data_IF_587635562682
#
_entry.id   IF_587635562682
#
_cell.length_a   1.000
_cell.length_b   1.000
_cell.length_c   1.000
_cell.angle_alpha   90.00
_cell.angle_beta   90.00
_cell.angle_gamma   90.00
#
_symmetry.space_group_name_H-M   'P 1'
#
loop_
_entity.id
_entity.type
_entity.pdbx_description
1 polymer ?
#
# COMPACT_ATOMS: atom_id res chain seq x y z
N UNK A 1 -2.14 -6.91 6.15
CA UNK A 1 -1.66 -5.37 6.25
C UNK A 1 -1.43 -5.51 4.38
N UNK A 2 -0.14 -5.62 3.92
CA UNK A 2 0.95 -5.15 2.84
C UNK A 2 0.03 -5.88 1.56
N UNK A 3 -0.87 -6.63 1.50
CA UNK A 3 -1.81 -7.42 0.58
C UNK A 3 -2.99 -6.28 0.48
N UNK A 4 -3.61 -5.71 1.21
CA UNK A 4 -5.13 -5.61 1.69
C UNK A 4 -5.21 -4.26 0.86
N UNK A 5 -3.88 -3.16 0.75
CA UNK A 5 -3.79 -1.93 -0.48
C UNK A 5 -3.95 -2.29 -2.19
N UNK A 6 -3.06 -3.66 -2.05
CA UNK A 6 -3.15 -3.48 -3.78
C UNK A 6 -4.61 -4.40 -3.62
N UNK A 7 -4.93 -5.76 -3.13
CA UNK A 7 -6.42 -6.05 -3.31
C UNK A 7 -7.48 -5.28 -3.41
N UNK A 8 -7.40 -3.62 -2.66
CA UNK A 8 -8.60 -2.83 -2.53
C UNK A 8 -8.49 -2.32 -3.93
N UNK A 9 -7.33 -1.89 -4.63
CA UNK A 9 -6.74 -1.63 -5.65
C UNK A 9 -7.72 -2.24 -7.11
N UNK A 10 -7.24 -3.49 -6.87
CA UNK A 10 -8.00 -4.13 -7.74
C UNK A 10 -9.49 -4.15 -7.90
N UNK A 11 -10.62 -4.26 -6.37
CA UNK A 11 -11.55 -4.55 -6.40
C UNK A 11 -12.60 -3.27 -6.75
N UNK A 12 -11.61 -1.81 -6.89
CA UNK A 12 -12.31 -0.46 -7.07
C UNK A 12 -12.14 -0.57 -8.48
N UNK A 13 -10.85 -1.00 -8.63
CA UNK A 13 -10.65 -0.73 -10.26
C UNK A 13 -10.89 -1.84 -11.20
N UNK A 14 -11.41 -2.81 -10.71
CA UNK A 14 -12.02 -4.18 -11.67
C UNK A 14 -11.23 -4.71 -11.88
N UNK A 15 -11.64 -6.03 -11.28
CA UNK A 15 -10.73 -7.18 -11.33
C UNK A 15 -10.40 -8.01 -12.64
N UNK A 16 -9.15 -8.31 -12.68
CA UNK A 16 -8.51 -8.16 -14.49
C UNK A 16 -7.09 -9.32 -14.09
N UNK A 17 -7.24 -10.26 -15.33
CA UNK A 17 -6.00 -11.17 -15.57
C UNK A 17 -4.80 -10.70 -14.73
N UNK A 18 -4.71 -9.13 -15.08
CA UNK A 18 -3.32 -8.42 -15.08
C UNK A 18 -2.98 -8.12 -13.57
N UNK A 19 -3.84 -7.71 -12.83
CA UNK A 19 -4.55 -7.70 -11.29
C UNK A 19 -3.58 -8.61 -10.53
N UNK A 20 -4.00 -10.47 -11.20
CA UNK A 20 -3.59 -11.43 -10.82
C UNK A 20 -2.00 -11.39 -11.00
N UNK A 21 -1.33 -11.09 -11.79
CA UNK A 21 -0.14 -11.00 -12.14
C UNK A 21 0.71 -10.13 -11.00
N UNK A 22 0.12 -8.71 -11.45
CA UNK A 22 0.49 -7.81 -10.00
C UNK A 22 0.81 -8.49 -8.72
N UNK A 23 -0.45 -8.98 -8.10
CA UNK A 23 -0.89 -9.62 -6.89
C UNK A 23 0.48 -10.65 -6.51
N UNK A 24 0.65 -11.55 -7.82
CA UNK A 24 1.21 -12.91 -7.82
C UNK A 24 3.35 -12.33 -7.60
N UNK A 25 3.31 -11.30 -8.31
CA UNK A 25 4.47 -10.96 -8.52
C UNK A 25 4.78 -10.13 -7.08
N UNK A 26 3.88 -9.48 -6.37
CA UNK A 26 3.92 -8.64 -5.28
C UNK A 26 4.39 -9.74 -3.92
N UNK A 27 3.45 -10.88 -4.01
CA UNK A 27 3.84 -12.21 -2.72
C UNK A 27 5.21 -12.41 -3.08
N UNK A 28 5.60 -12.86 -4.60
CA UNK A 28 7.04 -13.42 -5.37
C UNK A 28 7.88 -12.09 -4.35
N UNK A 29 8.02 -10.90 -4.52
CA UNK A 29 9.12 -9.94 -4.44
C UNK A 29 9.32 -10.47 -3.03
N UNK A 30 7.64 -10.29 -1.97
CA UNK A 30 7.88 -10.19 -0.48
C UNK A 30 8.67 -11.68 -0.12
N UNK A 31 8.88 -12.63 -0.76
CA UNK A 31 9.67 -14.00 -0.73
C UNK A 31 11.01 -13.81 -0.62
N UNK A 32 11.36 -12.82 -2.37
CA UNK A 32 12.94 -12.25 -2.36
C UNK A 32 13.29 -11.65 -1.07
N UNK A 33 12.65 -10.74 -0.99
CA UNK A 33 13.15 -9.33 0.43
C UNK A 33 13.62 -10.44 1.71
N UNK A 34 12.71 -11.00 1.80
CA UNK A 34 12.91 -12.08 3.05
C UNK A 34 14.24 -13.16 2.86
N UNK A 35 14.17 -13.39 1.88
CA UNK A 35 15.64 -14.43 1.67
C UNK A 35 16.64 -13.84 1.78
N UNK A 36 16.34 -12.77 0.76
CA UNK A 36 17.69 -11.94 0.49
C UNK A 36 18.39 -11.13 1.53
N UNK A 37 17.16 -10.60 2.40
CA UNK A 37 17.78 -10.30 3.73
C UNK A 37 18.40 -11.48 4.62
N UNK A 38 18.03 -12.41 4.37
CA UNK A 38 18.84 -13.93 5.49
C UNK A 38 20.64 -14.04 4.80
N UNK A 39 20.15 -13.89 3.49
CA UNK A 39 21.24 -13.57 2.81
C UNK A 39 22.67 -12.48 3.18
N UNK A 40 22.14 -11.33 2.87
CA UNK A 40 22.94 -10.38 3.70
C UNK A 40 23.36 -10.30 5.04
N UNK A 41 22.36 -10.87 5.71
CA UNK A 41 22.46 -11.32 7.52
C UNK A 41 23.82 -11.72 7.59
N UNK A 42 23.82 -13.18 6.48
CA UNK A 42 24.76 -13.86 6.70
C UNK A 42 26.33 -13.51 5.89
N UNK A 43 26.66 -12.39 5.78
CA UNK A 43 27.60 -11.99 4.92
C UNK A 43 27.76 -12.52 3.55
N UNK A 44 26.77 -12.70 2.71
CA UNK A 44 26.94 -13.22 1.76
C UNK A 44 27.32 -14.69 1.27
N UNK A 45 26.74 -15.41 2.29
CA UNK A 45 27.40 -17.00 2.09
C UNK A 45 26.83 -17.72 0.94
N UNK A 46 27.94 -18.23 0.33
CA UNK A 46 27.35 -19.19 -0.62
C UNK A 46 26.04 -20.03 -0.65
N UNK A 47 26.06 -20.25 0.85
CA UNK A 47 25.17 -21.59 1.17
C UNK A 47 24.03 -20.94 1.14
N UNK A 48 23.13 -19.82 1.05
CA UNK A 48 21.81 -18.92 1.51
C UNK A 48 21.93 -18.04 0.04
N UNK A 49 22.65 -18.12 -0.82
CA UNK A 49 22.30 -18.30 -2.83
C UNK A 49 21.14 -18.32 -3.51
N UNK A 50 21.05 -20.14 -3.47
CA UNK A 50 20.60 -20.99 -4.13
C UNK A 50 19.14 -20.52 -4.18
N UNK A 51 18.10 -20.37 -2.79
CA UNK A 51 16.84 -19.78 -2.45
C UNK A 51 16.54 -18.34 -3.35
N UNK A 52 17.47 -17.66 -2.49
CA UNK A 52 17.88 -15.95 -3.60
C UNK A 52 17.38 -16.13 -5.13
N UNK A 53 18.45 -16.42 -5.55
CA UNK A 53 18.71 -16.89 -7.25
C UNK A 53 17.17 -17.43 -7.35
N UNK A 54 16.67 -18.53 -6.67
CA UNK A 54 15.66 -18.97 -7.51
C UNK A 54 14.29 -18.19 -6.92
N UNK A 55 14.01 -17.27 -5.74
CA UNK A 55 12.62 -16.48 -5.41
C UNK A 55 13.07 -15.60 -6.75
N UNK A 56 14.28 -14.66 -6.87
CA UNK A 56 14.21 -13.76 -7.82
C UNK A 56 14.23 -13.88 -9.42
N UNK A 57 14.97 -14.97 -9.69
CA UNK A 57 14.45 -15.52 -10.79
C UNK A 57 13.12 -15.70 -11.11
N UNK A 58 12.38 -16.26 -10.67
CA UNK A 58 11.00 -16.53 -10.52
C UNK A 58 10.19 -14.81 -10.27
N UNK A 59 10.80 -14.15 -9.45
CA UNK A 59 9.93 -13.01 -9.41
C UNK A 59 10.38 -11.99 -10.98
N UNK A 60 11.74 -12.09 -10.93
CA UNK A 60 11.42 -11.16 -12.65
C UNK A 60 10.96 -12.05 -13.48
N UNK A 61 10.77 -13.11 -13.66
CA UNK A 61 10.19 -13.63 -14.64
C UNK A 61 8.37 -13.16 -14.80
N UNK A 62 7.64 -13.22 -13.56
CA UNK A 62 6.55 -12.78 -13.45
C UNK A 62 6.26 -11.44 -13.84
N UNK A 63 7.19 -10.17 -12.86
CA UNK A 63 7.63 -9.20 -12.97
C UNK A 63 8.01 -9.02 -14.39
N UNK A 64 8.60 -9.53 -15.50
CA UNK A 64 9.00 -8.91 -16.87
C UNK A 64 7.45 -9.74 -18.33
N UNK A 65 7.08 -10.79 -17.17
CA UNK A 65 5.68 -10.85 -17.97
C UNK A 65 4.54 -9.90 -17.84
N UNK A 66 4.57 -9.11 -16.39
CA UNK A 66 3.47 -8.29 -16.06
C UNK A 66 4.18 -6.81 -17.01
N UNK A 67 5.56 -6.57 -17.14
CA UNK A 67 6.07 -5.23 -17.93
C UNK A 67 5.65 -5.51 -19.30
N UNK A 68 5.99 -6.65 -19.97
CA UNK A 68 5.69 -6.83 -21.50
C UNK A 68 4.13 -6.52 -21.79
N UNK A 69 3.36 -6.78 -20.76
CA UNK A 69 2.06 -7.11 -20.57
C UNK A 69 1.55 -5.43 -20.70
N UNK A 70 2.07 -4.79 -19.72
CA UNK A 70 1.78 -3.46 -19.40
C UNK A 70 3.05 -2.34 -19.28
N UNK A 71 4.53 -2.06 -20.54
CA UNK A 71 5.23 -1.46 -20.46
C UNK A 71 4.65 -0.09 -19.67
N UNK A 72 3.57 0.61 -19.74
CA UNK A 72 3.68 1.68 -19.11
C UNK A 72 3.87 1.67 -17.63
N UNK A 73 3.96 0.57 -16.71
CA UNK A 73 4.60 0.47 -15.83
C UNK A 73 6.13 0.63 -15.33
N UNK A 74 6.80 0.43 -15.96
CA UNK A 74 8.07 1.03 -16.34
C UNK A 74 8.34 2.30 -15.51
N UNK A 75 7.39 3.36 -15.82
CA UNK A 75 7.44 4.97 -15.41
C UNK A 75 7.50 4.26 -13.42
N UNK A 76 7.44 3.21 -12.97
CA UNK A 76 7.05 3.54 -11.59
C UNK A 76 8.31 2.03 -11.10
N UNK A 77 9.02 1.65 -12.02
CA UNK A 77 10.62 0.88 -11.66
C UNK A 77 11.69 2.16 -10.96
N UNK A 78 11.59 3.09 -11.47
CA UNK A 78 12.67 4.08 -10.45
C UNK A 78 12.23 4.26 -9.14
N UNK A 79 10.87 4.40 -9.19
CA UNK A 79 10.44 4.29 -7.27
C UNK A 79 10.92 2.76 -6.31
N UNK A 80 10.17 1.96 -7.35
CA UNK A 80 10.43 0.97 -6.83
C UNK A 80 12.26 0.07 -6.42
N UNK A 81 12.95 0.61 -7.15
CA UNK A 81 14.30 0.90 -7.43
C UNK A 81 14.82 1.24 -6.06
N UNK A 82 14.41 2.41 -5.84
CA UNK A 82 14.86 3.34 -5.19
C UNK A 82 14.48 2.66 -3.76
N UNK A 83 13.20 2.29 -3.28
CA UNK A 83 12.71 1.91 -2.20
C UNK A 83 13.01 0.07 -2.09
N UNK A 84 13.47 -0.67 -2.77
CA UNK A 84 14.18 -2.06 -2.94
C UNK A 84 15.87 -1.69 -2.47
N UNK A 85 16.67 -0.49 -2.77
CA UNK A 85 17.46 -0.41 -2.33
C UNK A 85 17.76 0.25 -0.63
N UNK A 86 16.75 1.17 -0.34
CA UNK A 86 16.67 1.14 0.87
C UNK A 86 16.30 0.30 1.97
N UNK A 87 15.62 -0.88 1.74
CA UNK A 87 15.38 -1.88 2.07
C UNK A 87 16.30 -2.68 2.77
N UNK A 88 17.09 -3.13 1.07
CA UNK A 88 18.36 -3.71 1.45
C UNK A 88 19.59 -2.93 2.01
N UNK A 89 19.46 -1.99 2.29
CA UNK A 89 20.45 -1.02 2.84
C UNK A 89 20.12 -1.15 4.04
N UNK A 90 18.76 -1.13 4.79
CA UNK A 90 18.23 -1.31 6.09
C UNK A 90 18.94 -3.04 6.75
N UNK A 91 18.72 -3.74 5.72
CA UNK A 91 18.53 -4.94 5.97
C UNK A 91 20.27 -5.29 6.34
N UNK A 92 21.33 -5.10 5.44
CA UNK A 92 23.11 -4.77 5.31
C UNK A 92 23.33 -4.14 7.00
N UNK A 93 22.33 -2.86 6.99
CA UNK A 93 23.10 -2.44 8.09
C UNK A 93 22.28 -3.38 9.03
N UNK A 94 21.72 -4.31 9.23
CA UNK A 94 21.27 -4.58 10.47
C UNK A 94 19.93 -3.71 11.54
N UNK A 95 19.24 -2.81 10.69
CA UNK A 95 18.33 -1.90 10.99
C UNK A 95 16.99 -2.14 10.66
N UNK A 96 17.02 -3.38 10.51
CA UNK A 96 15.43 -4.02 10.05
C UNK A 96 14.51 -3.25 10.55
N UNK A 97 14.68 -2.94 12.34
CA UNK A 97 13.62 -2.18 13.29
C UNK A 97 13.40 -0.63 12.81
N UNK A 98 13.93 0.08 11.80
CA UNK A 98 13.87 1.45 12.18
C UNK A 98 12.49 1.40 11.58
N UNK A 99 12.47 3.29 11.99
CA UNK A 99 11.43 3.99 11.68
C UNK A 99 10.95 3.88 10.19
N UNK A 100 11.95 4.33 8.97
CA UNK A 100 12.59 4.71 7.64
C UNK A 100 12.27 3.03 6.82
N UNK A 101 12.16 2.05 7.50
CA UNK A 101 12.05 0.52 6.72
C UNK A 101 10.41 0.29 6.81
N UNK A 102 10.35 0.41 7.98
CA UNK A 102 8.36 0.52 7.72
C UNK A 102 7.73 0.97 7.20
N UNK A 103 8.13 2.53 6.88
CA UNK A 103 7.94 3.64 5.85
C UNK A 103 7.98 3.24 4.30
N UNK A 104 9.03 3.11 3.99
CA UNK A 104 9.25 2.22 2.82
C UNK A 104 8.17 1.12 2.58
N UNK A 105 7.96 0.44 3.32
CA UNK A 105 7.45 -0.76 3.10
C UNK A 105 5.70 -0.35 3.24
N UNK A 106 5.55 0.24 3.62
CA UNK A 106 3.88 1.27 4.02
C UNK A 106 3.72 1.87 2.44
N UNK A 107 4.93 2.98 1.62
CA UNK A 107 5.11 3.55 0.54
C UNK A 107 4.61 2.46 -0.58
N UNK A 108 5.76 1.42 -0.65
CA UNK A 108 5.45 0.20 -1.44
C UNK A 108 4.06 -0.34 -1.83
N UNK A 109 3.61 -0.40 -0.41
CA UNK A 109 2.53 -1.28 -0.50
C UNK A 109 1.09 -0.29 -1.02
N UNK A 110 1.73 0.72 -0.82
CA UNK A 110 -0.03 1.87 -0.60
C UNK A 110 0.00 2.13 -2.42
N UNK A 111 1.49 2.33 -3.17
CA UNK A 111 1.41 2.76 -4.12
C UNK A 111 1.34 1.92 -5.44
N UNK A 112 1.25 0.60 -4.82
CA UNK A 112 0.49 -0.47 -5.45
C UNK A 112 -1.06 -0.72 -5.59
N UNK A 113 -1.81 0.09 -4.65
CA UNK A 113 -3.24 0.12 -4.51
C UNK A 113 -3.51 1.26 -5.52
N UNK A 114 -2.80 2.19 -5.93
CA UNK A 114 -2.76 3.16 -6.92
C UNK A 114 -2.71 2.26 -8.56
N UNK A 115 -1.56 1.61 -8.50
CA UNK A 115 -1.13 0.67 -10.08
C UNK A 115 -2.25 -0.45 -10.37
N UNK A 116 -2.80 -1.18 -9.37
CA UNK A 116 -3.68 -1.88 -9.51
C UNK A 116 -5.35 -1.50 -9.48
N UNK A 117 -5.64 0.02 -9.24
CA UNK A 117 -6.59 0.61 -9.50
C UNK A 117 -6.39 0.70 -11.27
N UNK A 118 -5.30 1.12 -10.96
CA UNK A 118 -5.10 1.74 -13.11
C UNK A 118 -4.96 0.69 -14.07
N UNK A 119 -5.10 -0.66 -13.68
CA UNK A 119 -4.60 -1.84 -14.13
C UNK A 119 -6.23 -2.22 -14.20
N UNK A 120 -7.03 -2.15 -13.57
CA UNK A 120 -8.69 -2.66 -13.48
C UNK A 120 -8.88 -1.52 -14.26
N UNK A 121 -9.17 0.11 -13.81
CA UNK A 121 -10.21 0.65 -14.57
C UNK A 121 -9.81 0.51 -16.41
N UNK A 122 -11.17 0.14 -16.75
CA UNK A 122 -11.40 0.32 -17.76
C UNK A 122 -11.08 1.79 -19.03
N UNK A 123 -11.42 1.54 -20.44
CA UNK A 123 -11.21 2.32 -21.65
C UNK A 123 -11.40 3.49 -20.86
N UNK A 124 -10.50 4.30 -21.18
CA UNK A 124 -10.91 6.20 -21.02
C UNK A 124 -11.18 6.44 -22.03
N UNK A 125 -12.71 6.77 -22.11
CA UNK A 125 -13.73 7.37 -23.67
C UNK A 125 -13.28 8.24 -24.17
N UNK A 126 -11.81 8.95 -23.95
CA UNK A 126 -11.75 10.22 -24.31
C UNK A 126 -10.67 10.24 -25.57
N UNK A 127 -10.19 8.54 -26.30
CA UNK A 127 -9.61 8.50 -27.21
C UNK A 127 -10.68 8.28 -28.79
N UNK A 128 -10.46 9.48 -29.33
CA UNK A 128 -10.23 9.49 -30.26
C UNK A 128 -9.70 8.47 -31.73
N UNK A 129 -10.45 7.36 -31.79
CA UNK A 129 -10.04 6.25 -32.83
C UNK A 129 -8.48 5.75 -32.72
N UNK A 130 -7.89 4.27 -32.31
CA UNK A 130 -7.33 3.56 -33.07
C UNK A 130 -7.71 2.15 -32.82
N UNK A 131 -7.79 1.06 -33.40
CA UNK A 131 -7.92 -0.43 -33.79
C UNK A 131 -6.58 -0.83 -33.11
N UNK A 132 -6.12 -1.29 -32.07
CA UNK A 132 -5.21 -1.84 -31.36
C UNK A 132 -4.76 -1.78 -30.36
N UNK A 133 -4.77 -1.86 -29.12
CA UNK A 133 -3.72 -1.95 -28.02
C UNK A 133 -2.43 -3.08 -27.90
N UNK A 134 -1.23 -1.79 -28.42
CA UNK A 134 0.18 -1.98 -27.70
C UNK A 134 1.25 -0.96 -29.07
N UNK A 135 1.97 0.27 -28.20
CA UNK A 135 2.62 0.97 -29.49
C UNK A 135 1.89 1.99 -30.76
N UNK A 136 0.37 2.18 -30.64
CA UNK A 136 0.21 3.12 -30.77
C UNK A 136 -1.71 3.38 -30.46
N UNK A 137 -1.42 3.88 -29.12
CA UNK A 137 -2.47 3.98 -28.12
C UNK A 137 -4.17 3.82 -28.19
N UNK A 138 -5.17 4.01 -27.79
CA UNK A 138 -5.45 2.86 -26.74
C UNK A 138 -6.55 2.36 -26.55
N UNK A 139 -6.85 1.57 -25.62
CA UNK A 139 -7.88 1.73 -24.53
C UNK A 139 -7.64 2.37 -22.98
N UNK A 140 -6.44 2.23 -22.56
CA UNK A 140 -5.96 2.66 -21.14
C UNK A 140 -4.36 3.52 -21.16
N UNK A 141 -4.12 4.65 -21.28
CA UNK A 141 -3.08 5.55 -21.43
C UNK A 141 -2.15 5.27 -20.29
N UNK A 142 -2.74 5.07 -18.94
CA UNK A 142 -2.04 5.00 -17.77
C UNK A 142 -1.20 4.02 -17.18
N UNK A 143 -1.33 2.87 -18.14
CA UNK A 143 -0.70 1.76 -17.83
C UNK A 143 -0.10 0.99 -19.32
N UNK A 144 -1.11 1.38 -20.48
CA UNK A 144 -0.28 1.41 -21.90
C UNK A 144 0.91 1.93 -22.56
N UNK A 145 1.19 3.02 -22.55
CA UNK A 145 2.07 3.96 -22.56
C UNK A 145 2.59 4.80 -22.32
N UNK A 146 3.79 5.67 -23.19
CA UNK A 146 4.13 6.87 -22.44
C UNK A 146 4.00 8.15 -23.46
N UNK A 147 2.85 8.05 -24.28
CA UNK A 147 2.50 9.08 -25.42
C UNK A 147 2.79 10.98 -24.21
N UNK A 148 2.37 11.01 -23.00
CA UNK A 148 2.39 11.94 -22.63
C UNK A 148 3.42 12.61 -21.43
N UNK A 149 4.55 11.69 -21.60
CA UNK A 149 5.73 11.89 -20.32
C UNK A 149 5.40 10.34 -19.80
N UNK A 150 6.43 10.69 -18.82
CA UNK A 150 6.53 10.03 -17.97
C UNK A 150 5.72 9.72 -16.84
N UNK A 151 5.06 10.65 -16.36
CA UNK A 151 4.23 11.19 -15.07
C UNK A 151 2.60 11.75 -15.37
N UNK A 152 2.14 11.35 -16.78
CA UNK A 152 0.57 12.19 -16.85
C UNK A 152 -0.38 12.16 -16.02
N UNK A 153 -1.34 12.91 -16.46
CA UNK A 153 -2.36 13.40 -15.03
C UNK A 153 -3.20 11.75 -14.87
N UNK A 154 -3.28 10.77 -16.09
CA UNK A 154 -4.10 9.79 -16.39
C UNK A 154 -3.25 8.51 -15.49
N UNK A 155 -1.72 8.77 -14.92
CA UNK A 155 -0.91 7.68 -14.24
C UNK A 155 -1.72 7.74 -13.09
N UNK A 156 -2.04 9.04 -11.75
CA UNK A 156 -2.67 9.21 -11.03
C UNK A 156 -4.66 9.11 -10.96
N UNK A 157 -5.30 8.29 -10.86
CA UNK A 157 -6.64 8.52 -11.29
C UNK A 157 -7.46 8.76 -9.75
N UNK A 158 -7.75 9.88 -9.97
CA UNK A 158 -8.27 10.66 -8.39
C UNK A 158 -8.63 9.82 -7.11
N UNK A 159 -10.05 8.54 -7.67
CA UNK A 159 -10.53 7.79 -6.76
C UNK A 159 -9.08 6.49 -6.31
N UNK A 160 -8.04 6.43 -7.73
CA UNK A 160 -7.05 5.33 -6.51
C UNK A 160 -5.68 6.10 -5.28
N UNK A 161 -5.80 7.20 -6.09
CA UNK A 161 -5.13 8.22 -5.53
C UNK A 161 -5.98 8.65 -3.77
N UNK A 162 -7.09 8.58 -3.42
CA UNK A 162 -7.40 9.06 -2.84
C UNK A 162 -7.70 7.60 -1.83
N UNK A 163 -7.68 6.70 -2.51
CA UNK A 163 -7.57 4.87 -1.92
C UNK A 163 -6.28 5.05 -1.26
N UNK A 164 -5.19 5.21 -2.15
CA UNK A 164 -3.66 4.83 -1.81
C UNK A 164 -3.33 6.05 -0.38
N UNK A 165 -4.35 7.04 -0.44
CA UNK A 165 -3.92 8.12 0.97
C UNK A 165 -4.66 7.42 1.89
N UNK A 166 -5.78 7.11 2.08
CA UNK A 166 -6.44 6.33 3.33
C UNK A 166 -5.90 5.11 3.84
N UNK A 167 -5.25 4.53 2.59
CA UNK A 167 -4.23 3.31 3.43
C UNK A 167 -3.03 3.69 3.61
N UNK A 168 -2.16 4.40 3.40
CA UNK A 168 -0.77 5.02 3.70
C UNK A 168 -1.08 5.73 4.86
N UNK A 169 -2.66 6.53 5.00
CA UNK A 169 -2.32 6.80 6.78
C UNK A 169 -2.78 5.70 7.39
N UNK A 170 -3.53 5.23 7.43
CA UNK A 170 -4.33 4.10 8.53
C UNK A 170 -3.13 2.95 8.56
N UNK A 171 -2.49 2.83 7.97
CA UNK A 171 -1.52 1.75 7.76
C UNK A 171 -0.27 2.44 8.79
N UNK A 172 0.76 3.51 8.40
CA UNK A 172 1.08 4.10 9.05
C UNK A 172 0.73 4.42 10.72
N UNK A 173 -0.64 4.79 10.83
CA UNK A 173 -1.45 4.69 12.28
C UNK A 173 -1.18 3.74 13.26
N UNK A 174 -1.09 2.11 12.28
CA UNK A 174 -1.49 0.85 12.97
C UNK A 174 0.40 0.76 13.26
N UNK A 175 1.33 1.22 12.32
CA UNK A 175 2.81 0.59 12.61
C UNK A 175 2.90 2.19 14.00
N UNK A 176 2.89 3.07 14.29
CA UNK A 176 2.95 3.94 15.36
C UNK A 176 2.05 3.11 16.69
N UNK A 177 1.21 2.55 16.37
CA UNK A 177 0.53 1.99 17.36
C UNK A 177 1.13 0.40 18.34
N UNK A 178 1.24 -0.70 16.51
CA UNK A 178 2.37 -1.66 17.05
C UNK A 178 3.56 -1.58 17.81
N UNK A 179 4.08 -0.29 17.25
CA UNK A 179 5.61 0.23 17.93
C UNK A 179 5.54 0.65 19.32
N UNK A 180 4.19 1.38 20.11
CA UNK A 180 3.83 1.53 20.92
C UNK A 180 3.37 0.46 22.00
N UNK A 181 3.03 -0.92 21.47
CA UNK A 181 2.54 -1.88 21.88
C UNK A 181 3.81 -3.33 22.41
N UNK A 182 5.03 -2.94 21.29
CA UNK A 182 5.71 -4.08 21.27
C UNK A 182 7.20 -3.90 21.78
N UNK A 183 7.65 -2.64 21.11
CA UNK A 183 9.05 -2.27 21.51
C UNK A 183 9.56 -1.08 22.12
N UNK A 184 8.50 -0.01 21.89
CA UNK A 184 8.84 1.52 23.21
C UNK A 184 7.58 1.79 23.99
N UNK A 185 7.30 0.16 24.45
CA UNK A 185 6.18 0.81 26.17
C UNK A 185 6.10 1.35 26.87
N UNK A 186 7.31 1.94 27.44
CA UNK A 186 7.64 2.73 28.31
C UNK A 186 7.81 3.94 27.78
N UNK A 187 8.00 4.56 26.51
CA UNK A 187 8.05 6.14 26.29
C UNK A 187 7.01 6.40 25.99
N UNK A 188 6.38 7.45 25.97
CA UNK A 188 4.85 7.84 25.93
C UNK A 188 4.50 8.82 24.83
N UNK A 189 5.95 9.02 24.28
CA UNK A 189 5.78 9.55 22.84
C UNK A 189 4.94 8.87 21.80
N UNK A 190 5.65 7.36 21.84
CA UNK A 190 4.72 6.24 20.71
C UNK A 190 3.53 6.38 21.08
N UNK A 191 3.02 6.68 22.21
CA UNK A 191 1.55 5.82 22.92
C UNK A 191 0.54 7.32 22.10
N UNK A 192 1.40 8.64 22.48
CA UNK A 192 0.62 9.87 22.09
C UNK A 192 0.35 10.36 20.84
N UNK A 193 1.77 9.73 20.16
CA UNK A 193 1.77 9.78 18.85
C UNK A 193 0.37 8.86 17.72
N UNK A 194 0.42 7.75 18.22
CA UNK A 194 -0.07 6.37 17.84
C UNK A 194 -2.01 7.36 17.99
N UNK A 195 -2.25 7.74 19.25
CA UNK A 195 -3.42 8.23 19.27
C UNK A 195 -3.78 9.57 18.45
N UNK A 196 -2.56 10.52 18.38
CA UNK A 196 -2.72 11.61 18.10
C UNK A 196 -3.10 11.57 16.25
N UNK A 197 -2.36 10.95 16.41
CA UNK A 197 -2.72 10.23 14.72
C UNK A 197 -3.98 9.45 14.44
N UNK A 198 -4.81 8.38 15.19
CA UNK A 198 -5.98 8.20 14.98
C UNK A 198 -7.20 9.44 14.94
N UNK A 199 -6.74 10.13 16.41
CA UNK A 199 -7.79 11.02 16.57
C UNK A 199 -7.40 12.16 14.92
N UNK A 200 -6.68 12.53 14.52
CA UNK A 200 -6.52 13.07 12.99
C UNK A 200 -7.71 12.42 11.97
N UNK A 201 -7.25 10.76 12.09
CA UNK A 201 -8.08 10.31 11.20
C UNK A 201 -9.75 10.50 11.55
N UNK A 202 -9.99 10.15 12.85
CA UNK A 202 -11.43 10.12 13.07
C UNK A 202 -11.94 11.97 12.92
N UNK A 203 -10.76 12.72 13.42
CA UNK A 203 -11.76 13.91 12.63
C UNK A 203 -11.87 14.05 11.05
N UNK A 204 -10.58 13.69 10.38
CA UNK A 204 -11.21 13.63 9.13
C UNK A 204 -12.16 13.14 8.62
N UNK A 205 -12.17 11.74 9.19
CA UNK A 205 -13.79 10.91 8.59
C UNK A 205 -15.01 11.80 8.95
N UNK A 206 -15.26 12.33 9.95
CA UNK A 206 -16.06 13.04 10.80
C UNK A 206 -16.30 14.61 9.34
N UNK A 207 -15.62 14.91 8.96
CA UNK A 207 -15.90 15.79 8.36
C UNK A 207 -16.22 15.63 7.05
N UNK A 208 -16.05 14.61 6.14
CA UNK A 208 -16.66 13.26 4.97
C UNK A 208 -17.96 13.09 5.67
N UNK A 209 -18.57 12.81 6.57
CA UNK A 209 -19.51 12.10 6.96
C UNK A 209 -20.57 12.34 5.88
N UNK A 210 -21.12 13.73 5.50
CA UNK A 210 -22.49 13.54 4.65
C UNK A 210 -22.03 13.17 3.61
N UNK A 211 -21.09 12.79 2.95
CA UNK A 211 -20.73 12.40 1.79
C UNK A 211 -20.59 10.88 1.67
N UNK A 212 -20.27 9.89 2.77
CA UNK A 212 -19.93 8.83 2.41
C UNK A 212 -20.26 7.73 3.83
N UNK A 213 -21.22 8.71 4.60
CA UNK A 213 -22.22 8.29 6.00
C UNK A 213 -21.04 7.62 7.30
N UNK A 214 -22.11 7.26 7.64
CA UNK A 214 -21.15 7.06 9.00
C UNK A 214 -20.54 5.60 9.40
N UNK A 215 -20.08 4.92 8.42
CA UNK A 215 -19.13 3.83 8.41
C UNK A 215 -17.58 4.15 8.77
N UNK A 216 -17.13 5.20 8.07
CA UNK A 216 -15.70 5.55 7.63
C UNK A 216 -15.50 6.15 9.24
N UNK A 217 -16.33 6.93 10.28
CA UNK A 217 -16.38 7.56 11.41
C UNK A 217 -16.61 6.32 12.33
N UNK A 218 -17.35 5.17 12.09
CA UNK A 218 -17.69 4.44 13.06
C UNK A 218 -15.81 3.59 13.04
N UNK A 219 -15.22 3.46 12.07
CA UNK A 219 -14.30 2.68 12.05
C UNK A 219 -13.40 2.87 12.66
N UNK A 220 -12.73 4.65 12.32
CA UNK A 220 -11.69 5.69 12.73
C UNK A 220 -11.46 5.86 14.43
N UNK A 221 -12.96 5.85 15.26
CA UNK A 221 -13.19 5.73 16.24
C UNK A 221 -13.29 4.37 17.38
N UNK A 222 -13.13 3.64 16.71
CA UNK A 222 -12.49 1.91 16.47
C UNK A 222 -11.20 1.95 16.75
N UNK A 223 -10.32 2.84 15.40
CA UNK A 223 -8.87 2.95 15.59
C UNK A 223 -8.28 3.79 16.43
N UNK A 224 -9.14 4.64 17.19
CA UNK A 224 -8.85 5.96 18.14
C UNK A 224 -9.02 5.15 19.42
N UNK A 225 -9.94 4.53 19.36
CA UNK A 225 -10.44 3.65 20.90
C UNK A 225 -8.96 2.75 21.48
N UNK A 226 -8.90 2.25 20.40
CA UNK A 226 -8.02 0.95 20.42
C UNK A 226 -6.85 1.27 20.40
N UNK A 227 -6.38 2.75 20.17
CA UNK A 227 -4.91 3.17 20.24
C UNK A 227 -4.58 3.95 21.76
N UNK A 228 -5.35 4.61 22.34
CA UNK A 228 -5.31 4.59 23.51
C UNK A 228 -5.87 3.50 24.35
N UNK A 229 -6.36 2.83 24.13
CA UNK A 229 -6.73 1.55 25.55
C UNK A 229 -5.89 0.60 25.43
N UNK A 230 -5.51 0.25 24.30
CA UNK A 230 -4.54 -1.01 24.33
C UNK A 230 -3.24 -0.48 24.71
N UNK A 231 -2.89 -0.03 24.69
CA UNK A 231 -1.27 0.59 25.33
C UNK A 231 -1.45 1.04 26.76
N UNK A 232 -3.07 1.08 27.49
CA UNK A 232 -2.90 1.68 28.26
C UNK A 232 -3.01 0.38 29.44
N UNK A 233 -3.77 -0.51 28.96
CA UNK A 233 -3.63 -2.06 29.50
C UNK A 233 -2.13 -2.55 29.32
N UNK A 234 -1.73 -2.43 28.33
CA UNK A 234 -0.08 -3.50 28.20
C UNK A 234 0.61 -2.34 29.05
N UNK A 235 0.41 -1.43 29.57
CA UNK A 235 1.36 -0.90 30.67
C UNK A 235 1.26 -1.96 32.13
N UNK A 236 0.00 -2.39 32.30
CA UNK A 236 -0.66 -3.74 33.60
C UNK A 236 -0.33 -4.94 33.19
N UNK A 237 -0.37 -4.81 32.01
CA UNK A 237 -0.61 -6.78 31.79
C UNK A 237 0.08 -6.28 30.49
N UNK A 238 1.30 -8.30 29.99
CA UNK A 238 1.54 -8.21 28.90
C UNK A 238 0.36 -8.75 28.06
N UNK A 239 0.49 -8.12 27.12
CA UNK A 239 -0.63 -8.83 26.04
C UNK A 239 0.56 -9.23 24.93
N UNK A 240 -0.10 -10.85 24.72
CA UNK A 240 0.70 -11.60 23.42
C UNK A 240 0.77 -11.15 22.15
N UNK A 241 1.78 -11.58 21.54
CA UNK A 241 2.04 -10.78 20.26
C UNK A 241 1.06 -11.42 19.16
N UNK A 242 0.51 -12.80 19.44
CA UNK A 242 -0.60 -13.10 18.62
C UNK A 242 -1.65 -12.34 18.70
N UNK A 243 -2.35 -11.84 19.49
CA UNK A 243 -3.31 -11.11 19.92
C UNK A 243 -3.32 -9.83 19.29
N UNK A 244 -2.12 -8.91 19.22
CA UNK A 244 -1.65 -7.96 19.05
C UNK A 244 -1.83 -7.90 16.95
N UNK A 245 -1.34 -9.22 16.93
CA UNK A 245 -1.43 -9.46 14.74
C UNK A 245 -3.07 -9.63 14.64
N UNK A 246 -3.87 -10.36 15.43
CA UNK A 246 -5.13 -10.26 15.22
C UNK A 246 -5.75 -9.48 15.25
N UNK A 247 -6.12 -8.53 16.15
CA UNK A 247 -6.69 -7.21 16.72
C UNK A 247 -5.61 -6.21 15.39
N UNK A 248 -4.59 -5.88 14.65
CA UNK A 248 -4.36 -5.49 13.51
C UNK A 248 -4.74 -6.27 12.22
N UNK A 249 -5.27 -7.06 11.96
CA UNK A 249 -5.93 -8.02 10.94
C UNK A 249 -7.13 -7.61 10.57
N UNK A 250 -7.47 -7.46 11.74
CA UNK A 250 -9.35 -7.26 11.73
C UNK A 250 -8.97 -5.74 11.47
N UNK A 251 -8.50 -4.87 12.30
CA UNK A 251 -8.09 -3.56 11.38
C UNK A 251 -8.51 -3.19 10.39
N UNK A 252 -7.12 -3.87 9.51
CA UNK A 252 -7.22 -4.03 8.10
C UNK A 252 -7.70 -4.33 7.33
N UNK A 253 -8.78 -5.08 7.51
CA UNK A 253 -9.95 -5.84 6.94
C UNK A 253 -11.07 -4.82 7.14
N UNK A 254 -10.91 -3.62 8.26
CA UNK A 254 -12.19 -2.83 8.48
C UNK A 254 -11.44 -1.39 7.54
N UNK A 255 -11.28 -1.04 7.30
CA UNK A 255 -10.24 -0.47 6.49
C UNK A 255 -10.56 -0.94 5.51
N UNK A 256 -9.84 -2.01 5.29
CA UNK A 256 -10.03 -2.33 3.38
C UNK A 256 -11.67 -2.13 2.67
N UNK A 257 -12.59 -2.87 3.77
CA UNK A 257 -14.49 -2.31 3.39
C UNK A 257 -14.39 -1.47 2.80
N UNK A 258 -14.40 -0.01 4.34
CA UNK A 258 -14.52 0.70 4.60
C UNK A 258 -13.92 1.86 2.74
N UNK A 259 -12.85 1.91 2.69
CA UNK A 259 -11.63 1.50 1.81
C UNK A 259 -12.88 1.62 0.25
N UNK A 260 -13.06 0.50 -0.09
CA UNK A 260 -13.63 0.24 -1.02
C UNK A 260 -15.29 0.93 -1.18
N UNK A 261 -16.27 1.04 0.11
CA UNK A 261 -16.66 1.53 0.12
C UNK A 261 -16.78 3.23 -0.19
N UNK A 262 -15.87 4.05 0.02
CA UNK A 262 -15.92 5.10 0.13
C UNK A 262 -14.99 6.15 -0.20
N UNK A 263 -14.12 5.57 -1.72
CA UNK A 263 -13.03 5.96 -2.21
C UNK A 263 -13.72 6.79 -3.30
N UNK A 264 -14.74 6.15 -3.94
CA UNK A 264 -16.01 6.31 -4.96
C UNK A 264 -16.09 8.12 -4.37
N UNK A 265 -16.92 8.03 -3.10
CA UNK A 265 -17.88 9.29 -2.81
C UNK A 265 -17.11 10.29 -2.84
N UNK A 266 -15.69 10.27 -1.77
CA UNK A 266 -15.08 10.98 -1.44
C UNK A 266 -14.46 11.42 -2.54
N UNK A 267 -14.07 10.88 -3.12
CA UNK A 267 -13.46 11.13 -4.72
C UNK A 267 -14.16 12.42 -5.76
N UNK A 268 -15.53 12.11 -5.52
CA UNK A 268 -16.99 13.34 -5.86
C UNK A 268 -16.73 14.49 -5.23
N UNK A 269 -16.82 14.24 -4.03
CA UNK A 269 -16.75 15.48 -2.75
C UNK A 269 -15.59 16.52 -3.15
N UNK A 270 -14.50 16.06 -3.14
CA UNK A 270 -13.35 16.84 -3.46
C UNK A 270 -12.99 17.17 -5.13
N UNK A 271 -14.07 16.39 -5.82
CA UNK A 271 -13.86 17.57 -7.26
C UNK A 271 -14.87 18.15 -7.04
N UNK A 272 -15.65 17.98 -6.79
CA UNK A 272 -16.88 19.25 -6.39
C UNK A 272 -16.10 20.79 -5.63
N UNK A 273 -14.97 20.40 -5.20
CA UNK A 273 -14.50 21.43 -4.40
C UNK A 273 -13.61 22.36 -5.39
N UNK A 274 -13.08 21.40 -6.28
CA UNK A 274 -12.03 22.00 -7.33
C UNK A 274 -10.53 21.75 -6.75
N UNK A 275 -10.60 20.44 -6.21
CA UNK A 275 -9.20 19.73 -5.41
C UNK A 275 -8.66 18.86 -6.59
N UNK A 276 -9.27 18.21 -7.22
CA UNK A 276 -8.79 17.07 -8.43
C UNK A 276 -9.74 17.88 -9.88
N UNK A 277 -9.07 18.51 -10.71
CA UNK A 277 -9.63 19.32 -11.73
C UNK A 277 -8.89 18.79 -13.04
#
# INVERSE_FOLDING_TARGET
MALMPPLAGTVIGGVSWRNLLLLLAWVLCYCTEFTTARWLTSRMSKRFLPPVAAYAAVTAVFGLALLVTTPGLLRWVPLYMVLAALTFLAAWRRVERSWWNNLVSIIAACTLCLIAYSLGSGPQSQATHSPGGYFGCPPNPAVNCFSEGLFPAQAFPPVGLVATLIFAYTEFGSVLYVKSLVRERKHLWCTVASVVWNLMLTIGAALVLPEVGFWPLFAALILVIRAAALPAIARERRIPIKQVGMVESIASLVVFLVTIGTAGPITAALQGVGLFS
#
